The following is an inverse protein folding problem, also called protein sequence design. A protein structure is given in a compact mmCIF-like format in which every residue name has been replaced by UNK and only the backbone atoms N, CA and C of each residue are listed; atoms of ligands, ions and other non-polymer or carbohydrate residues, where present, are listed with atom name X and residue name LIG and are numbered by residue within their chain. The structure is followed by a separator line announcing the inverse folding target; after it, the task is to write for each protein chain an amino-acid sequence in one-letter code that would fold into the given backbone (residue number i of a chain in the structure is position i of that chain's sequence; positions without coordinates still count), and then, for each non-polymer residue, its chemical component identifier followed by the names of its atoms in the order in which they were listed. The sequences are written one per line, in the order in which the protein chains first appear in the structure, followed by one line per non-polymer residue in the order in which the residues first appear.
data_IF_482376899908
#
_entry.id   IF_482376899908
#
_cell.length_a   1.000
_cell.length_b   1.000
_cell.length_c   1.000
_cell.angle_alpha   90.00
_cell.angle_beta   90.00
_cell.angle_gamma   90.00
#
_symmetry.space_group_name_H-M   'P 1'
#
loop_
_entity.id
_entity.type
_entity.pdbx_description
1 polymer ?
#
# COMPACT_ATOMS: atom_id res chain seq x y z
N UNK A 1 19.34 52.42 -0.30
CA UNK A 1 19.72 50.77 -1.06
C UNK A 1 19.33 50.05 -0.17
N UNK A 2 17.84 50.25 -0.64
CA UNK A 2 17.06 48.88 0.17
C UNK A 2 15.54 48.38 -0.86
N UNK A 3 16.30 47.73 -1.23
CA UNK A 3 15.04 47.15 -2.54
C UNK A 3 15.05 45.89 -2.66
N UNK A 4 15.10 44.80 -1.86
CA UNK A 4 15.56 43.82 -2.56
C UNK A 4 15.61 42.41 -1.57
N UNK A 5 13.85 42.18 -0.90
CA UNK A 5 13.73 41.63 -0.12
C UNK A 5 12.35 41.66 0.43
N UNK A 6 11.61 41.27 -0.84
CA UNK A 6 10.31 41.66 -0.64
C UNK A 6 8.72 40.76 -1.81
N UNK A 7 10.15 39.95 -2.49
CA UNK A 7 9.44 38.67 -3.47
C UNK A 7 9.23 37.44 -3.52
N UNK A 8 10.49 36.62 -2.09
CA UNK A 8 10.39 35.27 -2.34
C UNK A 8 9.32 35.07 -0.96
N UNK A 9 8.35 36.21 0.12
CA UNK A 9 7.32 35.55 1.06
C UNK A 9 6.12 35.67 0.18
N UNK A 10 5.71 36.16 -1.04
CA UNK A 10 4.30 35.84 -1.41
C UNK A 10 4.43 34.79 -2.27
N UNK A 11 5.24 34.39 -2.87
CA UNK A 11 5.07 32.64 -3.02
C UNK A 11 5.12 32.09 -2.19
N UNK A 12 5.81 31.56 -1.50
CA UNK A 12 6.14 30.99 0.14
C UNK A 12 4.56 30.69 0.42
N UNK A 13 4.36 31.75 0.74
CA UNK A 13 2.21 31.93 1.27
C UNK A 13 1.03 30.87 0.77
N UNK A 14 1.74 31.52 -1.02
CA UNK A 14 0.56 30.43 -1.88
C UNK A 14 0.86 29.13 -1.82
N UNK A 15 2.18 28.84 -1.92
CA UNK A 15 2.75 27.27 -1.89
C UNK A 15 2.18 26.57 -0.70
N UNK A 16 2.58 27.03 0.42
CA UNK A 16 2.13 26.94 1.88
C UNK A 16 0.66 26.35 1.90
N UNK A 17 -0.39 27.64 1.16
CA UNK A 17 -1.71 27.29 1.42
C UNK A 17 -2.48 26.26 0.29
N UNK A 18 -1.45 26.11 -0.99
CA UNK A 18 -1.61 25.14 -1.89
C UNK A 18 -1.60 23.45 -1.20
N UNK A 19 -0.58 23.90 -0.25
CA UNK A 19 -0.40 22.10 0.36
C UNK A 19 -1.11 22.27 1.41
N UNK A 20 -1.61 23.02 2.23
CA UNK A 20 -2.43 22.76 3.07
C UNK A 20 -3.92 22.25 2.42
N UNK A 21 -4.13 23.23 1.40
CA UNK A 21 -5.70 22.69 0.52
C UNK A 21 -5.35 21.03 -0.31
N UNK A 22 -4.27 21.06 -0.52
CA UNK A 22 -4.19 19.22 -1.33
C UNK A 22 -3.82 18.14 0.30
N UNK A 23 -3.51 18.95 1.33
CA UNK A 23 -3.43 17.67 2.72
C UNK A 23 -4.93 17.57 2.99
N UNK A 24 -5.92 19.21 3.17
CA UNK A 24 -7.17 18.98 3.59
C UNK A 24 -8.18 18.07 2.16
N UNK A 25 -7.62 18.01 1.26
CA UNK A 25 -8.61 16.82 0.02
C UNK A 25 -7.79 15.64 0.20
N UNK A 26 -6.71 15.24 0.80
CA UNK A 26 -6.52 13.69 1.29
C UNK A 26 -7.15 13.16 2.29
N UNK A 27 -7.08 13.88 3.45
CA UNK A 27 -7.91 13.65 4.44
C UNK A 27 -9.15 13.32 4.25
N UNK A 28 -9.97 14.01 3.32
CA UNK A 28 -11.33 14.30 3.23
C UNK A 28 -11.46 12.91 2.15
N UNK A 29 -10.71 12.48 1.70
CA UNK A 29 -10.60 11.18 0.78
C UNK A 29 -9.74 9.57 1.74
N UNK A 30 -9.62 10.55 3.05
CA UNK A 30 -9.36 8.89 3.89
C UNK A 30 -10.60 9.01 4.99
N UNK A 31 -11.35 9.92 5.22
CA UNK A 31 -12.98 9.70 5.74
C UNK A 31 -13.63 9.23 4.88
N UNK A 32 -13.41 9.21 3.47
CA UNK A 32 -14.91 9.14 2.66
C UNK A 32 -14.60 7.14 1.96
N UNK A 33 -13.16 7.18 2.15
CA UNK A 33 -12.98 5.19 2.71
C UNK A 33 -13.16 5.06 3.98
N UNK A 34 -12.84 5.75 4.67
CA UNK A 34 -13.37 4.99 6.45
C UNK A 34 -15.00 4.82 6.55
N UNK A 35 -16.15 5.62 5.74
CA UNK A 35 -17.58 5.43 5.94
C UNK A 35 -17.65 4.25 4.75
N UNK A 36 -16.67 4.16 3.65
CA UNK A 36 -17.66 2.92 2.83
C UNK A 36 -17.47 1.68 3.51
N UNK A 37 -16.29 1.24 4.26
CA UNK A 37 -15.68 0.26 5.15
C UNK A 37 -16.45 0.00 6.50
N UNK A 38 -17.31 1.27 7.15
CA UNK A 38 -18.17 0.91 7.90
C UNK A 38 -19.49 0.28 8.02
N UNK A 39 -20.20 0.26 6.53
CA UNK A 39 -21.13 -0.18 6.00
C UNK A 39 -21.30 -1.86 6.29
N UNK A 40 -21.73 -1.94 7.27
CA UNK A 40 -21.76 -3.42 7.66
C UNK A 40 -22.06 -4.28 6.58
N UNK A 41 -21.12 -4.72 6.07
CA UNK A 41 -21.36 -6.53 5.03
C UNK A 41 -22.34 -7.24 6.55
N UNK A 42 -23.16 -7.07 5.81
CA UNK A 42 -24.36 -8.04 7.00
C UNK A 42 -23.65 -9.38 7.55
N UNK A 43 -23.86 -9.62 8.54
CA UNK A 43 -23.07 -10.90 8.84
C UNK A 43 -24.20 -11.74 8.81
N UNK A 44 -23.90 -12.85 7.94
CA UNK A 44 -24.36 -14.10 8.08
C UNK A 44 -24.74 -14.27 8.98
N UNK A 45 -26.07 -14.65 9.47
CA UNK A 45 -26.32 -15.32 10.49
C UNK A 45 -25.96 -17.02 10.69
N UNK A 46 -25.20 -17.09 12.29
CA UNK A 46 -25.15 -18.30 12.53
C UNK A 46 -26.02 -18.92 13.74
N UNK A 47 -26.69 -19.26 13.71
CA UNK A 47 -27.88 -19.75 15.06
C UNK A 47 -27.10 -21.05 15.92
N UNK A 48 -26.77 -19.97 16.90
CA UNK A 48 -26.27 -21.57 18.05
C UNK A 48 -26.07 -20.89 19.40
N UNK A 49 -27.15 -20.88 20.30
CA UNK A 49 -27.41 -21.08 21.85
C UNK A 49 -26.41 -20.14 22.96
N UNK A 50 -27.72 -19.48 23.12
CA UNK A 50 -27.44 -19.57 24.93
C UNK A 50 -27.22 -18.52 26.26
N UNK A 51 -27.40 -17.75 26.74
CA UNK A 51 -27.72 -16.76 27.68
C UNK A 51 -26.85 -17.30 28.89
N UNK A 52 -26.40 -16.06 29.82
CA UNK A 52 -27.41 -15.49 30.56
C UNK A 52 -26.47 -14.20 31.08
N UNK A 53 -27.55 -13.22 30.79
CA UNK A 53 -27.06 -11.88 31.13
C UNK A 53 -27.19 -11.89 33.21
N UNK A 54 -26.29 -10.92 33.28
CA UNK A 54 -26.51 -9.89 34.36
C UNK A 54 -26.46 -8.46 34.53
N UNK A 55 -27.91 -7.73 34.67
CA UNK A 55 -27.23 -6.58 34.74
C UNK A 55 -27.20 -6.01 35.96
N UNK A 56 -26.58 -4.88 36.34
CA UNK A 56 -26.36 -3.15 37.46
C UNK A 56 -25.27 -2.31 37.13
N UNK A 57 -25.85 -1.20 36.95
CA UNK A 57 -25.02 0.05 37.01
C UNK A 57 -23.84 0.19 38.27
N UNK A 58 -22.98 0.57 37.60
CA UNK A 58 -21.90 2.09 38.52
C UNK A 58 -21.39 2.57 37.58
N UNK A 59 -21.97 4.14 37.98
CA UNK A 59 -20.77 5.12 37.11
C UNK A 59 -19.55 5.34 38.25
N UNK A 60 -18.48 5.00 37.47
CA UNK A 60 -17.31 5.23 37.97
C UNK A 60 -16.46 5.91 36.48
N UNK A 61 -16.09 7.59 37.12
CA UNK A 61 -14.92 8.47 36.28
C UNK A 61 -14.00 8.13 36.72
N UNK A 62 -13.38 7.32 36.35
CA UNK A 62 -11.98 6.92 36.05
C UNK A 62 -11.09 6.91 34.83
N UNK A 63 -10.33 8.32 35.27
CA UNK A 63 -9.41 8.76 34.01
C UNK A 63 -8.68 7.81 33.48
N UNK A 64 -9.16 8.16 32.04
CA UNK A 64 -9.18 6.97 31.05
C UNK A 64 -8.03 6.26 30.92
N UNK A 65 -6.57 6.00 31.26
CA UNK A 65 -5.76 5.08 30.64
C UNK A 65 -6.26 3.83 30.42
N UNK A 66 -7.11 3.57 29.11
CA UNK A 66 -7.18 2.65 28.42
C UNK A 66 -5.99 1.88 28.54
N UNK A 67 -5.39 0.76 29.31
CA UNK A 67 -4.29 0.11 29.20
C UNK A 67 -4.64 -0.87 27.97
N UNK A 68 -3.77 -0.86 26.84
CA UNK A 68 -3.96 -1.73 25.71
C UNK A 68 -4.19 -2.74 25.88
N UNK A 69 -5.19 -3.58 25.65
CA UNK A 69 -5.29 -5.11 25.69
C UNK A 69 -4.87 -5.88 24.82
N UNK A 70 -4.52 -7.27 25.11
CA UNK A 70 -4.02 -8.51 23.74
C UNK A 70 -4.85 -8.30 23.24
N UNK A 71 -5.97 -8.25 22.78
CA UNK A 71 -7.06 -8.23 21.67
C UNK A 71 -6.50 -6.76 20.43
N UNK A 72 -6.48 -5.61 21.47
CA UNK A 72 -5.95 -4.39 20.76
C UNK A 72 -4.98 -4.10 19.90
N UNK A 73 -4.06 -5.11 20.59
CA UNK A 73 -2.35 -5.09 20.15
C UNK A 73 -2.68 -5.67 18.72
N UNK A 74 -3.90 -6.91 19.01
CA UNK A 74 -3.82 -7.65 17.34
C UNK A 74 -4.67 -7.30 16.54
N UNK A 75 -5.55 -6.02 16.86
CA UNK A 75 -6.39 -5.25 15.87
C UNK A 75 -5.46 -4.38 15.27
N UNK A 76 -4.70 -3.92 16.09
CA UNK A 76 -3.49 -2.70 15.69
C UNK A 76 -2.59 -3.30 14.40
N UNK A 77 -2.03 -4.61 14.67
CA UNK A 77 -1.20 -5.02 14.12
C UNK A 77 -2.53 -6.06 12.99
N UNK A 78 -3.21 -5.50 12.91
CA UNK A 78 -4.16 -6.35 11.68
C UNK A 78 -4.06 -4.92 10.59
N UNK A 79 -4.76 -4.39 11.39
CA UNK A 79 -4.50 -2.83 10.22
C UNK A 79 -3.34 -2.41 9.72
N UNK A 80 -2.42 -2.74 10.55
CA UNK A 80 -0.91 -2.16 9.82
C UNK A 80 -0.66 -2.80 9.08
N UNK A 81 -0.91 -4.12 8.70
CA UNK A 81 -0.85 -5.66 7.85
C UNK A 81 -2.07 -5.31 6.20
N UNK A 82 -3.00 -4.76 6.95
CA UNK A 82 -3.71 -4.17 6.37
C UNK A 82 -3.49 -3.29 5.39
N UNK A 83 -3.00 -2.15 5.84
CA UNK A 83 -2.53 -0.93 5.05
C UNK A 83 -1.58 -1.24 4.64
N UNK A 84 -0.40 -1.66 4.70
CA UNK A 84 1.14 -2.60 4.12
C UNK A 84 0.34 -3.07 2.65
N UNK A 85 -1.19 -3.88 2.77
CA UNK A 85 -1.08 -4.38 1.56
C UNK A 85 -2.08 -3.77 0.66
N UNK A 86 -2.61 -2.53 0.78
CA UNK A 86 -3.79 -1.51 0.32
C UNK A 86 -2.25 -1.04 -0.49
N UNK A 87 -1.64 -0.32 0.12
CA UNK A 87 -0.26 0.23 -0.38
C UNK A 87 0.35 -0.35 -1.37
N UNK A 88 0.64 -1.60 -0.99
CA UNK A 88 1.56 -2.52 -2.30
C UNK A 88 0.48 -2.86 -3.31
N UNK A 89 -0.88 -2.89 -3.31
CA UNK A 89 -1.69 -3.02 -4.38
C UNK A 89 -1.97 -1.98 -5.22
N UNK A 90 -1.81 -0.61 -4.91
CA UNK A 90 -2.11 0.11 -5.70
C UNK A 90 -0.49 0.70 -6.40
N UNK A 91 0.36 0.20 -5.58
CA UNK A 91 1.98 0.22 -6.16
C UNK A 91 2.34 -1.02 -6.92
N UNK A 92 1.06 -2.06 -7.48
CA UNK A 92 1.58 -2.92 -8.63
C UNK A 92 2.28 -2.23 -9.39
N UNK A 93 3.06 -3.05 -9.74
CA UNK A 93 4.05 -3.02 -11.21
C UNK A 93 3.44 -4.22 -12.23
N UNK A 94 2.01 -3.67 -13.30
CA UNK A 94 1.77 -4.73 -14.25
C UNK A 94 2.33 -4.98 -15.28
N UNK A 95 3.36 -3.98 -16.00
CA UNK A 95 3.59 -3.72 -17.15
C UNK A 95 5.22 -4.13 -16.90
N UNK A 96 5.70 -5.33 -18.34
CA UNK A 96 7.04 -6.15 -17.99
C UNK A 96 8.18 -4.98 -17.70
N UNK A 97 8.59 -5.81 -16.25
CA UNK A 97 10.06 -5.19 -15.86
C UNK A 97 11.27 -6.18 -16.22
N UNK A 98 12.43 -5.91 -16.87
CA UNK A 98 13.60 -6.29 -17.02
C UNK A 98 14.55 -6.43 -15.65
N UNK A 99 14.70 -7.04 -14.88
CA UNK A 99 15.13 -7.20 -13.70
C UNK A 99 17.22 -7.24 -13.35
N UNK A 100 16.73 -7.98 -14.52
CA UNK A 100 18.61 -8.40 -14.81
C UNK A 100 18.73 -8.18 -16.28
N UNK A 101 19.66 -7.09 -16.68
CA UNK A 101 19.38 -6.84 -17.87
C UNK A 101 20.65 -7.87 -18.61
N UNK A 102 21.91 -8.58 -17.90
CA UNK A 102 22.61 -9.40 -18.52
C UNK A 102 22.25 -10.80 -18.90
N UNK A 103 20.94 -11.13 -17.69
CA UNK A 103 20.56 -12.28 -18.19
C UNK A 103 19.31 -12.26 -19.58
N UNK A 104 18.93 -11.14 -19.80
CA UNK A 104 17.96 -10.76 -20.98
C UNK A 104 18.93 -11.03 -22.05
N UNK A 105 20.39 -10.27 -22.39
CA UNK A 105 21.21 -10.37 -23.11
C UNK A 105 21.39 -11.83 -23.25
N UNK A 106 21.87 -12.20 -22.50
CA UNK A 106 21.98 -14.13 -22.54
C UNK A 106 20.80 -14.55 -23.54
N UNK A 107 19.66 -14.40 -22.98
CA UNK A 107 18.59 -15.62 -23.29
C UNK A 107 18.35 -14.48 -24.58
N UNK A 108 18.80 -13.63 -25.28
CA UNK A 108 18.13 -12.60 -26.60
C UNK A 108 19.16 -13.32 -27.63
N UNK A 109 20.90 -13.70 -27.09
CA UNK A 109 21.78 -14.09 -27.91
C UNK A 109 21.85 -15.34 -28.57
N UNK A 110 20.94 -16.83 -27.52
CA UNK A 110 20.86 -17.97 -27.38
C UNK A 110 19.89 -18.64 -28.43
N UNK A 111 20.68 -19.30 -29.40
CA UNK A 111 19.83 -20.11 -30.34
C UNK A 111 18.59 -20.55 -30.05
N UNK A 112 17.27 -19.96 -31.05
CA UNK A 112 16.22 -20.30 -30.72
C UNK A 112 15.57 -21.28 -31.83
N UNK A 113 14.61 -21.76 -32.07
CA UNK A 113 13.71 -22.89 -32.88
C UNK A 113 12.57 -22.67 -32.58
N UNK A 114 11.67 -22.20 -33.66
CA UNK A 114 10.05 -22.02 -32.40
C UNK A 114 9.81 -21.33 -31.18
N UNK A 115 10.91 -20.46 -31.14
CA UNK A 115 10.85 -20.07 -29.84
C UNK A 115 11.22 -20.49 -28.23
N UNK A 116 11.40 -22.07 -28.60
CA UNK A 116 12.31 -22.33 -27.47
C UNK A 116 13.79 -22.40 -27.47
N UNK A 117 14.88 -22.48 -26.81
CA UNK A 117 15.90 -22.28 -26.57
C UNK A 117 16.70 -23.85 -27.43
N UNK A 118 17.21 -23.81 -28.38
CA UNK A 118 17.89 -24.86 -29.44
C UNK A 118 18.91 -25.48 -28.91
N UNK A 119 19.53 -26.62 -28.51
CA UNK A 119 20.42 -27.31 -27.81
C UNK A 119 21.56 -27.01 -29.54
N UNK A 120 22.51 -26.36 -29.11
CA UNK A 120 23.91 -26.57 -30.01
C UNK A 120 24.43 -28.04 -30.03
N UNK A 121 23.89 -28.73 -31.16
CA UNK A 121 25.52 -29.90 -31.25
C UNK A 121 26.45 -29.20 -32.01
N UNK A 122 27.18 -30.59 -31.39
CA UNK A 122 28.60 -29.95 -31.11
C UNK A 122 29.74 -29.69 -32.33
N UNK A 123 28.60 -29.50 -33.61
CA UNK A 123 28.87 -29.39 -35.32
C UNK A 123 28.73 -27.71 -35.29
N UNK A 124 27.60 -26.99 -34.32
CA UNK A 124 27.15 -25.73 -34.84
C UNK A 124 28.44 -24.76 -33.91
N UNK A 125 29.07 -25.48 -32.72
CA UNK A 125 30.21 -24.44 -32.28
C UNK A 125 31.28 -24.01 -33.16
N UNK A 126 31.84 -24.63 -34.44
CA UNK A 126 32.99 -23.93 -34.96
C UNK A 126 32.40 -22.99 -35.77
N UNK A 127 31.28 -22.92 -36.00
CA UNK A 127 30.98 -21.80 -36.88
C UNK A 127 31.26 -20.26 -36.45
N UNK A 128 32.12 -19.18 -36.78
CA UNK A 128 32.31 -18.01 -36.00
C UNK A 128 30.79 -17.33 -36.30
N UNK A 129 30.48 -16.83 -35.41
CA UNK A 129 29.30 -15.86 -34.53
C UNK A 129 29.12 -14.44 -35.68
N UNK A 130 28.78 -14.64 -37.03
CA UNK A 130 28.66 -13.13 -37.39
C UNK A 130 28.37 -12.34 -36.95
#
# INVERSE_FOLDING_TARGET
MDDSIKVSDMGLSEVLYECEKELMEKSAIEETISELLDVKIPMLQKLGANTPRPGIAANVQASGERLVTISDLKSEERKQKLNRYRKKKIQRNFGRKIKYACRKALADSQPRVRGRFAKMDDGDMLKPRK
#
